data_IF_374556108292
#
_entry.id   IF_374556108292
#
_cell.length_a   1.000
_cell.length_b   1.000
_cell.length_c   1.000
_cell.angle_alpha   90.00
_cell.angle_beta   90.00
_cell.angle_gamma   90.00
#
_symmetry.space_group_name_H-M   'P 1'
#
loop_
_entity.id
_entity.type
_entity.pdbx_description
1 polymer ?
#
# COMPACT_ATOMS: atom_id res chain seq x y z
N UNK A 1 28.60 44.13 -21.39
CA UNK A 1 27.58 44.59 -22.17
C UNK A 1 27.69 43.07 -23.07
N UNK A 2 28.74 42.61 -23.52
CA UNK A 2 28.58 41.55 -24.43
C UNK A 2 27.90 40.03 -23.63
N UNK A 3 28.05 40.40 -22.33
CA UNK A 3 27.12 39.15 -21.79
C UNK A 3 25.77 39.59 -21.80
N UNK A 4 25.36 40.63 -21.92
CA UNK A 4 23.99 40.73 -21.80
C UNK A 4 23.24 40.72 -23.24
N UNK A 5 24.23 41.39 -24.48
CA UNK A 5 23.93 40.50 -26.06
C UNK A 5 23.57 39.59 -25.72
N UNK A 6 24.30 38.70 -25.66
CA UNK A 6 24.24 36.79 -26.10
C UNK A 6 22.83 36.22 -25.22
N UNK A 7 22.44 36.90 -23.87
CA UNK A 7 21.39 35.78 -23.59
C UNK A 7 20.35 36.59 -24.37
N UNK A 8 19.95 37.79 -24.83
CA UNK A 8 18.84 38.23 -26.23
C UNK A 8 18.98 37.50 -27.28
N UNK A 9 20.19 37.33 -28.04
CA UNK A 9 20.30 36.57 -29.36
C UNK A 9 20.23 35.29 -29.01
N UNK A 10 20.36 34.70 -28.09
CA UNK A 10 19.91 33.01 -27.68
C UNK A 10 17.80 33.06 -27.34
N UNK A 11 17.90 33.77 -26.88
CA UNK A 11 16.22 33.72 -26.64
C UNK A 11 15.46 34.23 -27.90
N UNK A 12 16.03 35.37 -28.73
CA UNK A 12 15.51 34.88 -29.79
C UNK A 12 15.33 34.27 -30.58
N UNK A 13 16.64 33.44 -31.03
CA UNK A 13 16.70 31.95 -31.72
C UNK A 13 16.32 31.04 -31.01
N UNK A 14 15.79 30.72 -30.17
CA UNK A 14 15.27 29.59 -29.05
C UNK A 14 13.79 30.04 -29.28
N UNK A 15 13.35 31.41 -29.91
CA UNK A 15 12.02 31.57 -29.46
C UNK A 15 11.36 31.15 -28.03
N UNK A 16 12.39 31.82 -27.17
CA UNK A 16 12.14 31.95 -25.63
C UNK A 16 11.85 33.61 -25.48
N UNK A 17 12.47 34.47 -25.74
CA UNK A 17 12.26 35.90 -25.81
C UNK A 17 11.37 36.40 -27.19
N UNK A 18 10.19 37.61 -26.56
CA UNK A 18 10.06 38.16 -27.79
C UNK A 18 10.81 39.39 -28.09
N UNK A 19 10.88 39.94 -29.70
CA UNK A 19 11.49 41.41 -29.79
C UNK A 19 11.84 42.12 -28.84
N UNK A 20 10.16 42.24 -27.99
CA UNK A 20 10.66 43.37 -26.83
C UNK A 20 10.91 41.90 -25.79
N UNK A 21 12.42 41.98 -25.59
CA UNK A 21 13.05 41.08 -24.42
C UNK A 21 12.50 40.84 -23.35
N UNK A 22 11.45 41.98 -22.88
CA UNK A 22 11.01 41.94 -21.51
C UNK A 22 9.62 41.11 -21.55
N UNK A 23 9.11 40.56 -22.77
CA UNK A 23 8.14 39.81 -23.06
C UNK A 23 8.74 38.72 -23.81
N UNK A 24 8.14 37.30 -23.30
CA UNK A 24 8.83 35.85 -23.37
C UNK A 24 7.62 35.77 -24.66
N UNK A 25 7.91 35.14 -25.74
CA UNK A 25 7.67 34.50 -27.29
C UNK A 25 6.44 33.63 -27.32
N UNK A 26 5.39 34.22 -27.92
CA UNK A 26 3.79 33.45 -28.07
C UNK A 26 4.19 31.43 -27.97
N UNK A 27 4.80 31.53 -29.32
CA UNK A 27 5.52 29.93 -29.24
C UNK A 27 6.07 29.23 -28.26
N UNK A 28 6.64 30.28 -27.30
CA UNK A 28 7.11 29.02 -25.94
C UNK A 28 6.16 29.01 -25.08
N UNK A 29 5.28 30.04 -24.62
CA UNK A 29 3.60 29.53 -24.32
C UNK A 29 2.59 28.82 -24.38
N UNK A 30 2.15 29.26 -25.79
CA UNK A 30 1.35 28.50 -26.30
C UNK A 30 1.52 27.12 -27.62
N UNK A 31 2.78 26.76 -27.50
CA UNK A 31 3.03 25.44 -28.22
C UNK A 31 4.64 24.81 -27.19
N UNK A 32 5.61 25.37 -27.35
CA UNK A 32 6.50 24.60 -25.96
C UNK A 32 6.36 24.33 -24.80
N UNK A 33 5.92 25.14 -23.84
CA UNK A 33 5.49 24.77 -22.42
C UNK A 33 4.33 23.50 -22.32
N UNK A 34 3.56 23.76 -23.01
CA UNK A 34 2.12 22.46 -23.38
C UNK A 34 2.62 21.27 -23.72
N UNK A 35 3.71 21.44 -24.80
CA UNK A 35 4.24 20.35 -25.14
C UNK A 35 5.22 19.89 -24.09
N UNK A 36 5.89 20.60 -23.38
CA UNK A 36 7.13 20.07 -22.05
C UNK A 36 5.77 19.68 -20.95
N UNK A 37 5.37 20.97 -20.64
CA UNK A 37 4.34 19.94 -19.84
C UNK A 37 3.54 18.70 -19.53
N UNK A 38 2.85 18.39 -20.93
CA UNK A 38 2.58 17.07 -21.64
C UNK A 38 3.72 15.49 -21.33
N UNK A 39 4.88 16.05 -21.84
CA UNK A 39 6.23 15.45 -22.06
C UNK A 39 6.60 15.14 -20.69
N UNK A 40 6.61 15.89 -19.47
CA UNK A 40 6.96 15.69 -18.15
C UNK A 40 5.69 15.00 -17.32
N UNK A 41 4.83 15.37 -17.88
CA UNK A 41 3.67 14.67 -16.98
C UNK A 41 3.45 12.77 -16.97
N UNK A 42 3.80 12.71 -18.97
CA UNK A 42 3.46 11.84 -19.05
C UNK A 42 4.51 10.62 -18.65
N UNK A 43 5.82 10.92 -18.90
CA UNK A 43 7.02 10.20 -17.60
C UNK A 43 6.70 9.80 -15.89
N UNK A 44 5.83 11.56 -15.64
CA UNK A 44 5.66 11.41 -13.68
C UNK A 44 4.55 10.64 -13.53
N UNK A 45 3.78 10.34 -15.03
CA UNK A 45 2.31 9.58 -14.53
C UNK A 45 2.78 7.89 -14.50
N UNK A 46 4.06 7.93 -15.28
CA UNK A 46 4.22 6.34 -15.29
C UNK A 46 5.27 5.97 -14.37
N UNK A 47 5.91 6.85 -13.91
CA UNK A 47 6.74 6.45 -12.66
C UNK A 47 5.69 6.47 -11.35
N UNK A 48 4.75 7.35 -11.16
CA UNK A 48 4.28 7.34 -10.34
C UNK A 48 3.12 5.91 -10.28
N UNK A 49 3.04 5.52 -11.53
CA UNK A 49 2.38 4.20 -11.88
C UNK A 49 3.38 2.72 -11.24
N UNK A 50 4.50 3.32 -10.99
CA UNK A 50 5.53 2.20 -10.96
C UNK A 50 6.06 1.44 -9.34
N UNK A 51 5.38 3.58 -8.47
CA UNK A 51 5.26 3.28 -7.34
C UNK A 51 4.02 3.55 -6.46
N UNK A 52 3.21 3.38 -7.14
CA UNK A 52 1.73 3.15 -6.24
C UNK A 52 1.79 1.81 -5.33
N UNK A 53 1.68 0.66 -6.18
CA UNK A 53 2.28 -0.81 -5.39
C UNK A 53 3.32 -1.32 -4.80
N UNK A 54 3.14 -1.71 -3.59
CA UNK A 54 4.44 -1.70 -2.41
C UNK A 54 5.19 -3.15 -3.22
N UNK A 55 4.63 -4.01 -3.78
CA UNK A 55 5.40 -4.88 -4.77
C UNK A 55 5.87 -4.38 -6.17
N UNK A 56 5.69 -3.59 -6.69
CA UNK A 56 6.15 -3.08 -7.84
C UNK A 56 7.20 -1.99 -7.49
N UNK A 57 6.66 -1.50 -6.76
CA UNK A 57 7.96 -0.33 -5.94
C UNK A 57 9.12 -0.93 -5.20
N UNK A 58 8.70 -2.06 -4.65
CA UNK A 58 9.98 -3.02 -4.14
C UNK A 58 10.60 -3.37 -5.30
N UNK A 59 10.49 -4.16 -6.22
CA UNK A 59 10.85 -4.63 -7.46
C UNK A 59 11.63 -3.70 -8.26
N UNK A 60 11.35 -2.40 -8.49
CA UNK A 60 12.27 -1.29 -8.99
C UNK A 60 13.26 -1.30 -8.25
N UNK A 61 13.34 -0.85 -6.73
CA UNK A 61 13.99 -0.44 -5.82
C UNK A 61 14.73 -1.30 -5.52
N UNK A 62 14.71 -2.76 -5.87
CA UNK A 62 15.94 -3.82 -5.66
C UNK A 62 16.90 -4.18 -6.77
N UNK A 63 16.30 -3.83 -7.99
CA UNK A 63 16.76 -3.50 -9.28
C UNK A 63 17.88 -2.67 -9.51
N UNK A 64 17.27 -1.85 -9.03
CA UNK A 64 17.90 0.05 -8.98
C UNK A 64 19.31 -0.22 -8.24
N UNK A 65 18.82 -0.16 -6.80
CA UNK A 65 19.94 -0.75 -5.82
C UNK A 65 20.88 -1.26 -6.09
N UNK A 66 20.73 -2.60 -7.08
CA UNK A 66 22.12 -3.46 -7.53
C UNK A 66 22.81 -2.55 -8.60
N UNK A 67 22.29 -1.31 -9.53
CA UNK A 67 23.07 -0.44 -10.17
C UNK A 67 23.52 0.23 -9.31
N UNK A 68 23.00 1.36 -8.86
CA UNK A 68 23.40 2.07 -7.57
C UNK A 68 22.71 2.62 -6.98
N UNK A 69 22.68 3.27 -5.54
CA UNK A 69 20.87 3.98 -4.98
C UNK A 69 21.09 5.88 -6.05
N UNK A 70 21.80 5.81 -6.82
CA UNK A 70 21.39 6.83 -7.34
C UNK A 70 20.67 6.91 -8.76
N UNK A 71 20.70 5.61 -9.01
CA UNK A 71 19.75 5.16 -9.94
C UNK A 71 18.00 5.37 -9.43
N UNK A 72 18.06 4.61 -8.27
CA UNK A 72 16.36 4.88 -7.31
C UNK A 72 16.01 6.52 -7.22
N UNK A 73 17.33 7.51 -6.57
CA UNK A 73 17.41 8.82 -6.13
C UNK A 73 16.73 9.84 -7.81
N UNK A 74 17.18 9.71 -9.10
CA UNK A 74 17.18 10.21 -10.26
C UNK A 74 15.24 10.09 -10.49
N UNK A 75 15.31 9.00 -10.52
CA UNK A 75 13.34 8.92 -10.46
C UNK A 75 12.46 9.63 -9.66
N UNK A 76 12.63 9.94 -8.39
CA UNK A 76 11.94 10.42 -7.97
C UNK A 76 12.30 12.08 -7.91
N UNK A 77 13.97 12.37 -8.41
CA UNK A 77 13.72 14.04 -8.52
C UNK A 77 12.92 14.23 -9.49
N UNK A 78 13.18 13.12 -10.69
CA UNK A 78 12.23 13.49 -11.69
C UNK A 78 10.57 13.60 -11.37
N UNK A 79 10.00 12.70 -10.31
CA UNK A 79 8.78 12.96 -9.97
C UNK A 79 8.58 14.14 -9.26
N UNK A 80 9.89 15.07 -8.98
CA UNK A 80 9.66 16.14 -8.10
C UNK A 80 9.67 17.16 -9.70
N UNK A 81 10.56 16.93 -10.67
CA UNK A 81 9.89 17.32 -11.60
C UNK A 81 8.75 17.84 -12.57
N UNK A 82 7.98 16.68 -12.48
CA UNK A 82 6.49 16.20 -12.78
C UNK A 82 5.60 16.89 -11.90
N UNK A 83 5.89 17.93 -10.80
CA UNK A 83 5.35 18.90 -10.34
C UNK A 83 4.08 19.27 -11.14
N UNK A 84 2.67 19.13 -10.72
CA UNK A 84 1.34 19.79 -12.31
C UNK A 84 0.91 20.61 -11.67
N UNK A 85 1.07 20.89 -10.09
CA UNK A 85 0.95 22.23 -9.09
C UNK A 85 1.88 23.89 -9.61
N UNK A 86 2.94 23.01 -9.65
CA UNK A 86 4.23 23.97 -10.23
C UNK A 86 3.85 24.49 -11.43
N UNK A 87 3.69 23.24 -12.39
CA UNK A 87 3.78 23.11 -13.97
C UNK A 87 2.24 24.32 -14.36
N UNK A 88 1.19 23.92 -13.62
CA UNK A 88 0.34 24.76 -13.76
C UNK A 88 0.26 26.28 -13.54
N UNK A 89 0.83 26.93 -12.18
CA UNK A 89 0.86 27.64 -11.97
C UNK A 89 1.91 28.50 -12.49
N UNK A 90 2.92 27.99 -12.87
CA UNK A 90 4.00 28.50 -14.34
C UNK A 90 3.01 29.02 -14.99
N UNK A 91 2.40 28.20 -15.66
CA UNK A 91 1.79 28.29 -17.40
C UNK A 91 0.55 29.67 -16.65
N UNK A 92 -0.47 29.21 -15.62
CA UNK A 92 -1.02 30.88 -15.97
C UNK A 92 -0.25 31.70 -15.73
N UNK A 93 0.45 32.25 -14.73
CA UNK A 93 1.10 33.31 -14.52
C UNK A 93 2.28 33.96 -15.94
N UNK A 94 2.47 32.63 -16.13
CA UNK A 94 3.15 33.34 -17.51
C UNK A 94 2.84 33.73 -18.58
N UNK A 95 1.58 33.07 -18.92
CA UNK A 95 0.52 33.30 -19.64
C UNK A 95 -0.18 34.96 -20.03
N UNK A 96 -0.55 34.57 -18.55
CA UNK A 96 -1.21 36.10 -18.52
C UNK A 96 -0.54 37.41 -18.39
N UNK A 97 0.93 37.66 -18.08
CA UNK A 97 1.76 38.62 -17.36
C UNK A 97 2.63 38.61 -18.90
N UNK A 98 2.65 37.35 -19.61
CA UNK A 98 3.75 37.47 -21.06
C UNK A 98 4.72 37.94 -20.40
N UNK A 99 5.07 38.39 -19.56
CA UNK A 99 6.63 38.75 -18.75
C UNK A 99 8.06 37.83 -18.80
N UNK A 100 8.96 38.57 -19.22
CA UNK A 100 9.72 37.04 -19.48
C UNK A 100 10.78 37.77 -17.86
N UNK A 101 10.50 38.75 -17.10
CA UNK A 101 11.14 39.36 -16.22
C UNK A 101 10.44 38.51 -14.87
N UNK A 102 11.02 38.10 -14.05
CA UNK A 102 9.75 37.09 -13.17
C UNK A 102 9.61 38.07 -12.12
N UNK A 103 9.24 38.00 -10.93
CA UNK A 103 8.88 38.76 -9.70
C UNK A 103 9.80 38.02 -8.64
N UNK A 104 10.48 38.42 -7.34
CA UNK A 104 11.18 37.84 -6.40
C UNK A 104 10.78 35.95 -6.22
N UNK A 105 9.36 36.29 -6.04
CA UNK A 105 8.85 34.85 -5.54
C UNK A 105 8.65 33.52 -6.90
N UNK A 106 8.63 34.47 -7.73
CA UNK A 106 8.52 33.37 -9.06
C UNK A 106 9.41 33.04 -9.34
N UNK A 107 10.71 33.76 -9.52
CA UNK A 107 12.12 33.56 -9.83
C UNK A 107 12.68 32.60 -8.81
N UNK A 108 12.31 32.63 -7.48
CA UNK A 108 12.53 31.68 -6.31
C UNK A 108 11.84 30.08 -6.80
N UNK A 109 10.59 30.20 -7.07
CA UNK A 109 10.37 29.12 -7.47
C UNK A 109 10.52 28.19 -8.98
N UNK A 110 11.06 29.22 -9.35
CA UNK A 110 11.52 29.08 -11.28
C UNK A 110 12.86 28.38 -10.83
N UNK A 111 13.73 29.04 -10.28
CA UNK A 111 15.35 28.83 -9.79
C UNK A 111 14.82 27.25 -8.94
N UNK A 112 13.95 26.92 -7.86
CA UNK A 112 13.64 25.35 -7.32
C UNK A 112 13.71 24.70 -8.27
N UNK A 113 12.63 25.13 -9.65
CA UNK A 113 12.00 23.75 -10.43
C UNK A 113 13.46 23.57 -11.71
N UNK A 114 14.04 24.74 -11.96
CA UNK A 114 15.43 24.64 -12.67
C UNK A 114 16.32 23.93 -11.88
N UNK A 115 17.00 23.93 -10.76
CA UNK A 115 17.74 23.16 -10.06
C UNK A 115 17.60 21.74 -10.22
N UNK A 116 16.32 21.03 -10.21
CA UNK A 116 15.51 20.12 -10.71
C UNK A 116 16.12 19.69 -12.14
N UNK A 117 15.56 20.47 -12.65
CA UNK A 117 15.66 19.97 -14.04
C UNK A 117 17.28 20.03 -14.39
N UNK A 118 17.96 21.23 -14.27
CA UNK A 118 19.54 20.64 -13.72
C UNK A 118 20.15 19.62 -12.92
N UNK A 119 19.71 18.86 -12.34
CA UNK A 119 20.27 17.88 -11.92
C UNK A 119 19.77 16.37 -12.81
N UNK A 120 18.27 16.34 -13.03
CA UNK A 120 18.14 15.53 -14.11
C UNK A 120 19.36 15.64 -15.18
N UNK A 121 19.03 16.70 -15.70
CA UNK A 121 20.07 16.77 -17.50
C UNK A 121 21.44 16.52 -16.61
N UNK A 122 22.08 16.94 -15.98
CA UNK A 122 23.74 16.35 -15.49
C UNK A 122 23.65 14.99 -15.21
N UNK A 123 22.49 13.98 -14.95
CA UNK A 123 22.36 12.73 -14.50
C UNK A 123 21.70 11.25 -15.74
N UNK A 124 21.16 12.67 -16.92
CA UNK A 124 20.86 12.09 -18.10
C UNK A 124 20.82 10.49 -18.20
N UNK A 125 21.90 9.90 -18.01
CA UNK A 125 22.70 8.50 -18.71
C UNK A 125 21.61 7.58 -17.63
N UNK A 126 22.23 7.98 -16.05
CA UNK A 126 22.04 7.50 -15.16
C UNK A 126 20.11 7.12 -15.08
N UNK A 127 19.30 8.26 -15.68
CA UNK A 127 18.08 8.37 -15.53
C UNK A 127 18.17 7.48 -17.03
N UNK A 128 17.90 7.53 -17.81
CA UNK A 128 17.55 6.65 -19.11
C UNK A 128 17.91 5.09 -18.54
N UNK A 129 18.81 4.71 -17.82
CA UNK A 129 19.16 3.31 -17.47
C UNK A 129 18.02 2.82 -16.19
N UNK A 130 17.89 3.90 -15.40
CA UNK A 130 16.84 3.95 -14.20
C UNK A 130 15.23 3.47 -15.06
N UNK A 131 14.96 4.13 -15.48
CA UNK A 131 13.93 4.55 -16.36
C UNK A 131 13.33 2.97 -17.20
N UNK A 132 14.29 2.97 -18.11
CA UNK A 132 14.45 1.77 -18.88
C UNK A 132 14.03 0.31 -17.65
N UNK A 133 14.45 0.09 -16.89
CA UNK A 133 14.63 -0.95 -15.97
C UNK A 133 13.22 -0.50 -15.17
N UNK A 134 12.48 0.75 -14.72
CA UNK A 134 11.72 0.57 -14.47
C UNK A 134 10.44 -0.06 -15.23
N UNK A 135 10.70 0.89 -16.73
CA UNK A 135 9.69 0.18 -17.37
C UNK A 135 9.73 -1.32 -17.75
N UNK A 136 10.60 -2.01 -17.50
CA UNK A 136 10.82 -3.08 -17.92
C UNK A 136 10.35 -4.22 -16.83
N UNK A 137 10.17 -3.60 -15.44
CA UNK A 137 9.39 -4.31 -14.38
C UNK A 137 8.20 -3.91 -14.71
N UNK A 138 7.34 -2.89 -14.77
CA UNK A 138 6.19 -2.11 -15.05
C UNK A 138 5.51 -2.92 -16.31
N UNK A 139 6.12 -3.60 -17.57
CA UNK A 139 5.34 -3.79 -18.65
C UNK A 139 5.83 -5.40 -18.25
N UNK A 140 6.44 -6.17 -17.66
CA UNK A 140 6.05 -7.28 -16.85
C UNK A 140 4.69 -7.43 -16.03
N UNK A 141 5.01 -6.65 -15.12
CA UNK A 141 3.81 -6.52 -13.75
C UNK A 141 2.68 -6.41 -14.60
N UNK A 142 2.15 -4.95 -15.40
CA UNK A 142 0.97 -4.82 -16.14
C UNK A 142 0.43 -5.49 -17.65
N UNK A 143 1.44 -5.90 -18.48
CA UNK A 143 1.39 -6.27 -19.51
C UNK A 143 1.31 -5.68 -20.50
N UNK A 144 1.70 -3.92 -20.49
CA UNK A 144 1.29 -2.90 -20.76
C UNK A 144 2.58 -2.28 -21.46
N UNK A 145 2.22 -2.40 -22.98
CA UNK A 145 3.93 -1.93 -23.87
C UNK A 145 3.60 -0.52 -24.07
N UNK A 146 5.20 -0.21 -22.92
CA UNK A 146 5.24 1.43 -23.18
C UNK A 146 6.31 1.45 -24.30
N UNK A 147 6.72 2.47 -24.94
CA UNK A 147 7.58 2.31 -25.93
C UNK A 147 8.83 3.14 -25.16
N UNK A 148 10.06 2.27 -25.56
CA UNK A 148 11.13 2.48 -25.31
C UNK A 148 11.74 3.36 -25.92
N UNK A 149 11.49 3.64 -27.39
CA UNK A 149 12.01 4.95 -28.00
C UNK A 149 11.77 6.18 -28.28
N UNK A 150 10.30 6.02 -27.54
CA UNK A 150 9.52 7.20 -27.61
C UNK A 150 9.86 7.26 -25.79
N UNK A 151 9.80 6.83 -24.77
CA UNK A 151 10.62 7.53 -23.31
C UNK A 151 11.98 7.78 -23.60
N UNK A 152 13.04 7.64 -24.38
CA UNK A 152 14.38 8.24 -24.84
C UNK A 152 14.12 9.42 -25.41
N UNK A 153 12.99 9.40 -26.39
CA UNK A 153 12.98 11.02 -27.14
C UNK A 153 12.75 11.71 -26.22
N UNK A 154 11.58 11.90 -24.96
CA UNK A 154 10.69 12.45 -24.70
C UNK A 154 12.27 12.87 -23.33
N UNK A 155 12.86 12.47 -23.21
CA UNK A 155 14.16 12.44 -22.11
C UNK A 155 14.81 13.67 -22.75
N UNK A 156 15.26 13.02 -23.90
CA UNK A 156 15.95 14.00 -24.89
C UNK A 156 15.66 15.04 -24.73
N UNK A 157 14.17 15.44 -25.78
CA UNK A 157 13.61 17.00 -25.58
C UNK A 157 14.07 17.67 -24.16
N UNK A 158 13.27 16.91 -22.97
CA UNK A 158 13.74 17.33 -21.55
C UNK A 158 14.91 18.17 -21.30
N UNK A 159 15.85 16.99 -21.61
CA UNK A 159 17.21 17.30 -20.99
C UNK A 159 17.95 18.11 -21.74
N UNK A 160 17.66 18.30 -23.17
CA UNK A 160 18.43 19.14 -24.37
C UNK A 160 17.56 20.61 -24.51
N UNK A 161 16.52 20.29 -25.57
CA UNK A 161 15.82 21.48 -25.64
C UNK A 161 15.00 22.05 -24.66
N UNK A 162 14.61 21.76 -23.85
CA UNK A 162 13.38 22.17 -22.83
C UNK A 162 14.44 22.39 -21.70
N UNK A 163 15.24 22.46 -21.31
CA UNK A 163 16.59 23.04 -20.52
C UNK A 163 17.05 24.22 -20.95
N UNK A 164 17.82 24.05 -22.62
CA UNK A 164 18.46 25.31 -23.02
C UNK A 164 17.61 26.23 -23.03
N UNK A 165 16.09 26.15 -23.32
CA UNK A 165 14.83 26.94 -23.38
C UNK A 165 15.04 27.48 -21.60
N UNK A 166 14.92 27.07 -20.63
CA UNK A 166 14.41 27.49 -19.47
C UNK A 166 16.18 28.27 -19.20
N UNK A 167 17.29 27.68 -19.33
CA UNK A 167 18.47 28.54 -19.13
C UNK A 167 18.54 29.94 -19.59
N UNK A 168 18.01 30.25 -20.82
CA UNK A 168 18.00 31.35 -21.08
C UNK A 168 16.99 32.39 -20.32
N UNK A 169 15.83 31.72 -19.91
CA UNK A 169 14.79 32.13 -19.19
C UNK A 169 15.79 32.73 -17.54
N UNK A 170 16.04 31.38 -17.01
CA UNK A 170 17.30 32.03 -16.27
C UNK A 170 18.22 33.27 -16.22
N UNK A 171 19.19 33.06 -17.34
CA UNK A 171 19.79 34.10 -17.42
C UNK A 171 19.38 35.53 -17.38
N UNK A 172 18.43 35.85 -18.06
CA UNK A 172 17.31 36.69 -18.43
C UNK A 172 17.06 37.64 -17.35
N UNK A 173 16.90 36.64 -15.80
CA UNK A 173 16.39 37.26 -14.78
C UNK A 173 17.69 37.16 -13.59
N UNK A 174 18.47 36.49 -14.12
CA UNK A 174 19.74 37.00 -13.89
C UNK A 174 20.32 38.02 -13.85
N UNK A 175 19.93 38.32 -15.41
CA UNK A 175 20.97 39.75 -16.04
C UNK A 175 22.17 39.18 -16.68
N UNK A 176 22.61 38.43 -16.68
CA UNK A 176 23.72 37.51 -16.96
C UNK A 176 23.68 36.06 -17.87
N UNK A 177 24.52 36.51 -18.81
CA UNK A 177 24.64 34.97 -19.50
C UNK A 177 25.54 34.05 -18.78
N UNK A 178 25.15 32.67 -18.73
CA UNK A 178 25.90 31.82 -18.51
C UNK A 178 26.25 31.02 -19.48
N UNK A 179 26.95 30.06 -19.87
CA UNK A 179 27.20 29.14 -20.56
C UNK A 179 26.49 27.98 -20.37
N UNK A 180 25.61 27.53 -21.24
CA UNK A 180 24.82 25.96 -20.62
C UNK A 180 26.23 24.75 -19.96
N UNK A 181 25.80 24.64 -19.10
CA UNK A 181 27.21 23.15 -18.86
C UNK A 181 27.98 24.27 -17.56
N UNK A 182 28.18 25.54 -18.02
CA UNK A 182 28.99 26.06 -16.58
C UNK A 182 28.44 25.85 -15.33
N UNK A 183 29.45 25.55 -14.47
CA UNK A 183 29.34 24.69 -12.94
C UNK A 183 28.95 26.49 -12.14
N UNK A 184 29.47 27.80 -12.85
CA UNK A 184 28.67 28.54 -12.51
C UNK A 184 27.05 29.22 -12.17
N UNK A 185 26.22 28.46 -12.56
CA UNK A 185 24.80 28.20 -12.65
C UNK A 185 24.60 28.35 -11.47
N UNK A 186 25.36 26.66 -11.11
CA UNK A 186 25.37 26.60 -9.22
C UNK A 186 25.38 27.93 -8.29
N UNK A 187 26.25 28.93 -8.63
CA UNK A 187 26.11 29.65 -7.75
C UNK A 187 24.74 30.40 -7.47
N UNK A 188 23.68 30.43 -8.57
CA UNK A 188 22.62 31.03 -8.74
C UNK A 188 21.70 30.53 -7.90
N UNK A 189 21.50 29.14 -8.08
CA UNK A 189 20.68 28.44 -6.94
C UNK A 189 21.03 27.76 -5.78
N UNK A 190 19.77 27.95 -5.14
CA UNK A 190 19.87 27.37 -3.46
C UNK A 190 19.43 26.56 -3.34
N UNK A 191 20.84 25.27 -2.89
CA UNK A 191 21.12 23.73 -2.67
C UNK A 191 20.15 23.62 -1.00
N UNK A 192 19.31 22.50 -0.73
CA UNK A 192 19.30 21.66 0.15
C UNK A 192 19.80 20.42 0.16
N UNK A 193 18.79 19.75 1.41
CA UNK A 193 19.42 18.60 1.45
C UNK A 193 19.09 17.10 0.43
N UNK A 194 18.17 17.56 0.70
CA UNK A 194 16.91 16.78 -0.75
C UNK A 194 17.93 16.65 -2.02
N UNK A 195 18.89 17.85 -2.34
CA UNK A 195 19.60 17.63 -3.76
C UNK A 195 20.80 17.09 -3.66
N UNK A 196 21.04 16.28 -2.58
CA UNK A 196 22.32 15.56 -1.88
C UNK A 196 22.14 13.95 -3.31
N UNK A 197 22.75 13.05 -3.78
CA UNK A 197 23.05 12.12 -4.43
C UNK A 197 22.64 11.24 -3.64
N UNK A 198 21.73 10.58 -3.17
CA UNK A 198 21.12 9.41 -2.77
C UNK A 198 20.24 9.69 -1.15
N UNK A 199 19.98 10.92 -1.28
CA UNK A 199 19.26 11.34 -0.67
C UNK A 199 17.59 10.65 -0.43
N UNK A 200 16.96 10.49 -1.19
CA UNK A 200 15.63 9.88 -1.50
C UNK A 200 15.56 8.34 -0.99
N UNK A 201 17.16 7.69 -1.28
CA UNK A 201 17.05 6.49 -0.94
C UNK A 201 17.63 6.25 0.58
N UNK A 202 18.25 7.16 1.14
CA UNK A 202 18.76 6.97 2.33
C UNK A 202 17.34 7.36 2.88
N UNK A 203 16.61 8.80 3.05
CA UNK A 203 15.54 8.93 3.84
C UNK A 203 14.69 7.20 3.43
N UNK A 204 14.12 6.49 2.76
CA UNK A 204 13.55 5.87 2.56
C UNK A 204 14.03 4.62 3.48
N UNK A 205 15.31 4.51 3.12
CA UNK A 205 15.61 3.26 3.75
C UNK A 205 15.74 3.68 5.82
N UNK A 206 15.87 4.63 5.69
CA UNK A 206 15.54 5.03 7.24
C UNK A 206 14.23 5.57 7.85
N UNK A 207 13.66 5.44 6.99
CA UNK A 207 12.15 5.59 7.21
C UNK A 207 11.55 4.19 7.35
N UNK A 208 12.09 3.40 6.64
CA UNK A 208 11.74 1.78 6.64
C UNK A 208 12.56 1.19 7.90
N UNK A 209 13.66 1.69 8.26
CA UNK A 209 14.35 1.43 9.34
C UNK A 209 13.66 1.65 10.85
N UNK A 210 13.47 2.67 10.74
CA UNK A 210 12.32 3.50 11.91
C UNK A 210 11.26 2.52 11.72
N UNK A 211 10.16 2.48 10.65
CA UNK A 211 8.86 1.67 10.83
C UNK A 211 9.38 0.36 11.45
N UNK A 212 10.54 -0.85 10.88
CA UNK A 212 11.00 -1.85 11.31
C UNK A 212 11.35 -1.87 12.97
N UNK A 213 11.90 -0.67 13.12
CA UNK A 213 12.66 -0.36 14.46
C UNK A 213 10.97 -0.09 15.42
N UNK A 214 10.37 0.43 14.74
CA UNK A 214 8.94 1.06 15.80
C UNK A 214 7.98 -0.42 15.47
N UNK A 215 7.85 -0.91 14.59
CA UNK A 215 7.41 -2.45 14.58
C UNK A 215 8.29 -3.22 15.90
N UNK A 216 9.84 -3.18 15.78
CA UNK A 216 10.52 -3.93 16.87
C UNK A 216 9.97 -3.41 18.21
N UNK A 217 10.07 -2.12 18.69
CA UNK A 217 9.87 -1.52 19.53
C UNK A 217 8.43 -1.62 20.40
N UNK A 218 7.37 -1.91 18.95
CA UNK A 218 6.15 -2.08 18.98
C UNK A 218 5.88 -3.35 19.79
N UNK A 219 6.44 -4.19 19.15
CA UNK A 219 6.77 -5.69 19.62
C UNK A 219 7.56 -5.93 20.96
N UNK A 220 8.56 -5.04 21.09
CA UNK A 220 9.11 -4.97 22.02
C UNK A 220 9.02 -4.38 23.67
N UNK A 221 7.72 -3.58 22.96
CA UNK A 221 6.64 -2.89 24.33
C UNK A 221 5.70 -3.37 23.93
N UNK A 222 5.17 -4.26 22.59
CA UNK A 222 4.35 -5.65 23.36
C UNK A 222 4.83 -6.83 24.12
N UNK A 223 6.22 -7.27 23.88
CA UNK A 223 6.46 -7.91 24.84
C UNK A 223 7.24 -7.47 26.03
N UNK A 224 7.01 -6.44 26.31
CA UNK A 224 7.93 -5.66 27.28
C UNK A 224 6.15 -5.31 28.22
N UNK A 225 4.74 -5.09 27.27
CA UNK A 225 3.76 -4.83 28.17
C UNK A 225 3.13 -6.33 28.37
N UNK A 226 3.86 -7.71 27.74
CA UNK A 226 3.64 -8.92 27.88
C UNK A 226 4.58 -9.34 28.96
N UNK A 227 5.70 -8.82 28.73
CA UNK A 227 6.18 -9.33 30.46
C UNK A 227 6.04 -8.84 31.43
N UNK A 228 5.77 -7.31 31.11
CA UNK A 228 5.33 -6.61 32.40
C UNK A 228 4.10 -7.05 33.01
N UNK A 229 3.08 -7.42 31.98
CA UNK A 229 1.92 -7.93 32.19
C UNK A 229 1.74 -9.65 32.60
N UNK A 230 3.02 -10.13 31.97
CA UNK A 230 3.17 -11.27 32.01
C UNK A 230 4.04 -11.50 33.74
N UNK A 231 5.24 -10.47 33.51
CA UNK A 231 5.25 -10.93 34.96
C UNK A 231 4.58 -10.43 36.65
N UNK A 232 3.95 -9.49 36.04
CA UNK A 232 2.57 -9.19 37.31
C UNK A 232 1.74 -9.87 37.31
N UNK A 233 1.04 -11.17 36.42
CA UNK A 233 0.13 -11.61 36.05
C UNK A 233 0.40 -13.62 35.62
N UNK A 234 1.78 -13.82 36.40
CA UNK A 234 1.55 -15.22 36.82
C UNK A 234 0.04 -15.92 38.26
N UNK A 235 -0.77 -15.98 37.44
CA UNK A 235 -1.82 -17.32 37.68
C UNK A 235 -2.89 -17.04 37.08
N UNK A 236 -3.09 -17.70 36.21
CA UNK A 236 -4.89 -18.17 35.38
C UNK A 236 -5.98 -17.59 36.08
N UNK A 237 -6.49 -16.66 35.67
CA UNK A 237 -7.44 -16.27 35.26
C UNK A 237 -7.89 -15.92 33.53
N UNK A 238 -8.24 -16.56 32.91
CA UNK A 238 -8.86 -16.29 31.43
C UNK A 238 -9.56 -15.40 31.73
N UNK A 239 -9.62 -13.72 30.77
CA UNK A 239 -10.43 -12.70 30.96
C UNK A 239 -11.49 -13.33 30.69
N UNK A 240 -13.06 -12.58 31.45
CA UNK A 240 -14.03 -13.07 31.40
C UNK A 240 -14.83 -12.79 29.93
N UNK A 241 -14.46 -12.11 29.46
CA UNK A 241 -15.04 -11.68 28.12
C UNK A 241 -14.20 -13.12 27.23
N UNK A 242 -13.02 -13.43 27.37
CA UNK A 242 -12.56 -14.78 26.44
C UNK A 242 -13.57 -15.65 26.89
N UNK A 243 -14.04 -15.53 28.21
CA UNK A 243 -14.54 -17.00 28.82
C UNK A 243 -15.97 -17.50 28.37
N UNK A 244 -16.60 -16.25 27.89
CA UNK A 244 -17.48 -16.58 27.10
C UNK A 244 -17.81 -16.33 26.05
N UNK A 245 -16.47 -15.90 24.66
CA UNK A 245 -15.65 -16.13 23.68
C UNK A 245 -16.10 -18.26 23.77
N UNK A 246 -15.09 -18.52 24.39
CA UNK A 246 -15.02 -19.81 24.95
C UNK A 246 -16.39 -20.65 24.52
N UNK A 247 -17.10 -20.26 25.24
CA UNK A 247 -18.36 -20.91 25.82
C UNK A 247 -19.36 -20.95 23.85
N UNK A 248 -19.03 -20.26 23.20
CA UNK A 248 -19.41 -20.00 22.26
C UNK A 248 -18.77 -21.15 21.12
N UNK A 249 -17.47 -21.21 21.22
CA UNK A 249 -16.75 -21.91 20.25
C UNK A 249 -16.82 -23.49 21.01
N UNK A 250 -17.14 -23.78 21.59
CA UNK A 250 -17.45 -25.27 22.37
C UNK A 250 -18.48 -25.43 21.73
N UNK A 251 -20.08 -24.76 21.67
CA UNK A 251 -20.72 -25.05 20.89
C UNK A 251 -21.03 -25.16 19.84
N UNK A 252 -20.31 -24.37 18.67
CA UNK A 252 -19.57 -25.22 17.80
C UNK A 252 -18.96 -25.87 17.36
N UNK A 253 -18.11 -26.31 18.37
CA UNK A 253 -17.42 -27.58 18.10
C UNK A 253 -18.48 -28.75 18.78
N UNK A 254 -18.94 -28.72 19.46
CA UNK A 254 -19.90 -29.60 20.00
C UNK A 254 -21.07 -30.15 18.87
N UNK A 255 -21.62 -28.87 18.40
CA UNK A 255 -22.36 -29.22 17.08
C UNK A 255 -21.48 -29.98 15.87
N UNK A 256 -20.35 -29.37 15.80
CA UNK A 256 -19.49 -30.45 14.66
C UNK A 256 -19.47 -31.73 15.01
N UNK A 257 -18.78 -32.26 16.51
CA UNK A 257 -18.97 -33.48 16.71
C UNK A 257 -20.59 -34.33 16.49
N UNK A 258 -21.56 -33.37 16.84
CA UNK A 258 -22.75 -34.38 16.87
C UNK A 258 -23.10 -34.33 15.33
N UNK A 259 -22.56 -33.81 14.63
CA UNK A 259 -23.34 -33.54 13.02
C UNK A 259 -22.05 -34.12 11.68
N UNK A 260 -21.16 -34.56 12.30
CA UNK A 260 -19.39 -34.71 11.61
C UNK A 260 -19.87 -35.25 10.05
N UNK A 261 -20.59 -36.22 9.81
CA UNK A 261 -21.11 -36.49 8.78
C UNK A 261 -21.77 -35.79 7.62
N UNK A 262 -22.61 -34.67 8.18
CA UNK A 262 -23.50 -33.48 7.51
C UNK A 262 -22.19 -33.20 7.07
N UNK A 263 -21.64 -32.62 8.05
CA UNK A 263 -20.13 -31.41 7.91
C UNK A 263 -19.39 -31.96 7.03
N UNK A 264 -19.35 -32.82 6.66
CA UNK A 264 -18.05 -33.80 5.72
C UNK A 264 -18.51 -33.75 4.64
N UNK A 265 -19.94 -34.02 4.38
CA UNK A 265 -20.81 -34.20 3.08
C UNK A 265 -20.98 -32.95 2.30
N UNK A 266 -21.29 -31.64 3.37
CA UNK A 266 -21.31 -30.47 3.02
C UNK A 266 -20.09 -29.69 2.12
N UNK A 267 -18.96 -30.49 2.88
CA UNK A 267 -17.79 -29.20 3.58
C UNK A 267 -16.60 -30.20 2.79
N UNK A 268 -15.95 -30.44 1.55
CA UNK A 268 -14.82 -31.29 1.06
C UNK A 268 -13.16 -30.94 1.61
N UNK A 269 -13.55 -29.58 2.15
CA UNK A 269 -12.14 -29.64 2.98
C UNK A 269 -12.09 -30.04 3.94
N UNK A 270 -13.20 -30.40 5.16
CA UNK A 270 -12.79 -31.09 6.64
C UNK A 270 -12.53 -32.68 6.38
N UNK A 271 -13.32 -32.78 5.20
CA UNK A 271 -13.15 -34.24 4.92
C UNK A 271 -11.63 -34.92 4.75
N UNK A 272 -10.91 -33.70 4.22
CA UNK A 272 -9.63 -34.03 3.24
C UNK A 272 -8.47 -33.93 4.32
N UNK A 273 -9.06 -33.18 5.77
CA UNK A 273 -7.93 -32.52 6.77
C UNK A 273 -7.99 -33.67 8.13
N UNK A 274 -7.01 -34.52 9.04
CA UNK A 274 -7.11 -35.14 10.17
C UNK A 274 -7.73 -34.16 10.99
N UNK A 275 -8.81 -34.73 11.75
CA UNK A 275 -9.42 -34.35 13.10
C UNK A 275 -8.73 -34.06 14.12
N UNK A 276 -7.56 -34.02 14.37
CA UNK A 276 -7.01 -33.28 15.63
C UNK A 276 -6.10 -32.27 14.76
N UNK A 277 -6.19 -32.16 13.36
CA UNK A 277 -5.19 -30.68 13.05
C UNK A 277 -5.81 -29.47 13.73
N UNK A 278 -4.67 -28.84 14.25
CA UNK A 278 -5.26 -27.61 14.06
C UNK A 278 -5.69 -26.47 13.37
N UNK A 279 -5.35 -27.14 11.84
CA UNK A 279 -6.12 -26.23 10.76
C UNK A 279 -7.42 -26.65 10.92
N UNK A 280 -8.13 -27.88 11.09
CA UNK A 280 -9.25 -28.35 10.89
C UNK A 280 -9.99 -27.64 11.93
N UNK A 281 -9.65 -26.90 12.95
CA UNK A 281 -10.12 -26.33 13.94
C UNK A 281 -10.28 -24.86 13.61
N UNK A 282 -9.40 -24.67 13.00
CA UNK A 282 -9.13 -23.38 12.30
C UNK A 282 -10.15 -23.52 11.55
N UNK A 283 -10.76 -24.05 10.30
CA UNK A 283 -11.17 -23.87 9.13
C UNK A 283 -12.80 -23.97 9.94
N UNK A 284 -13.06 -24.94 11.08
CA UNK A 284 -14.19 -24.92 11.69
C UNK A 284 -14.58 -23.38 11.80
N UNK A 285 -13.87 -23.01 13.19
CA UNK A 285 -14.35 -21.27 13.52
C UNK A 285 -14.20 -20.97 12.35
N UNK A 286 -13.40 -20.66 11.36
CA UNK A 286 -13.35 -19.85 10.07
C UNK A 286 -14.58 -19.89 9.48
N UNK A 287 -15.27 -20.92 8.85
CA UNK A 287 -16.30 -21.27 8.67
C UNK A 287 -17.80 -20.54 9.37
N UNK A 288 -17.94 -20.86 10.79
CA UNK A 288 -18.41 -20.29 11.50
C UNK A 288 -18.53 -18.94 11.55
N UNK A 289 -17.43 -18.17 11.83
CA UNK A 289 -17.36 -16.91 11.66
C UNK A 289 -18.01 -16.11 10.21
N UNK A 290 -17.47 -17.07 9.21
CA UNK A 290 -17.40 -16.76 7.46
C UNK A 290 -18.94 -16.56 7.56
N UNK A 291 -19.86 -17.83 8.28
CA UNK A 291 -21.23 -17.97 7.76
C UNK A 291 -22.07 -16.91 8.20
N UNK A 292 -21.93 -17.29 9.76
CA UNK A 292 -22.64 -16.80 10.70
C UNK A 292 -22.73 -15.16 11.29
N UNK A 293 -21.17 -14.59 11.10
CA UNK A 293 -20.86 -13.20 12.19
C UNK A 293 -20.50 -12.61 11.18
N UNK A 294 -20.06 -12.69 9.52
CA UNK A 294 -19.61 -11.44 8.70
C UNK A 294 -21.09 -10.70 8.35
N UNK A 295 -22.20 -11.11 8.19
CA UNK A 295 -23.57 -11.26 7.38
C UNK A 295 -23.57 -9.67 7.40
N UNK A 296 -23.08 -9.27 8.79
CA UNK A 296 -23.68 -7.36 8.70
C UNK A 296 -22.97 -6.68 7.78
N UNK A 297 -21.70 -7.25 7.08
CA UNK A 297 -20.74 -6.86 6.21
C UNK A 297 -21.29 -6.74 5.09
N UNK A 298 -22.33 -7.54 4.32
CA UNK A 298 -22.88 -7.90 3.00
C UNK A 298 -24.67 -7.29 3.12
N UNK A 299 -25.30 -7.20 4.21
CA UNK A 299 -26.24 -7.05 4.29
C UNK A 299 -26.87 -5.62 4.62
N UNK A 300 -27.88 -5.16 3.90
CA UNK A 300 -28.18 -3.83 3.30
C UNK A 300 -28.61 -3.04 4.31
N UNK A 301 -29.56 -4.14 5.23
CA UNK A 301 -30.15 -3.74 6.53
C UNK A 301 -29.06 -2.76 7.96
N UNK A 302 -28.22 -2.94 7.55
CA UNK A 302 -27.64 -2.23 8.43
C UNK A 302 -26.42 -0.82 7.80
N UNK A 303 -27.18 0.05 8.10
CA UNK A 303 -27.01 1.56 7.85
C UNK A 303 -25.50 1.99 8.76
N UNK A 304 -24.24 2.01 7.55
CA UNK A 304 -23.54 2.09 7.94
C UNK A 304 -23.00 4.06 7.97
N UNK A 305 -22.98 4.33 8.76
CA UNK A 305 -22.41 6.82 8.62
C UNK A 305 -20.89 6.46 7.96
N UNK A 306 -20.61 7.26 7.04
CA UNK A 306 -19.68 7.80 6.75
C UNK A 306 -19.48 8.92 7.32
N UNK A 307 -18.20 9.15 8.40
CA UNK A 307 -17.48 10.49 8.89
C UNK A 307 -15.90 10.73 8.45
N UNK A 308 -16.35 11.75 8.03
CA UNK A 308 -14.67 12.57 8.35
C UNK A 308 -13.92 12.83 9.34
N UNK A 309 -12.71 12.58 9.93
CA UNK A 309 -12.27 12.83 11.22
C UNK A 309 -10.73 13.23 10.78
N UNK A 310 -10.58 14.46 11.01
CA UNK A 310 -9.15 14.74 10.88
C UNK A 310 -9.05 15.56 9.27
N UNK A 311 -9.78 15.40 8.34
CA UNK A 311 -9.28 15.55 7.12
C UNK A 311 -9.67 14.31 6.66
N UNK A 312 -9.78 13.05 7.21
CA UNK A 312 -9.75 11.63 6.52
C UNK A 312 -11.39 11.37 6.66
N UNK A 313 -11.63 10.40 5.53
CA UNK A 313 -13.10 9.98 5.45
C UNK A 313 -12.86 8.40 5.76
N UNK A 314 -13.48 8.14 7.56
CA UNK A 314 -13.53 7.10 8.19
C UNK A 314 -14.57 6.73 7.62
N UNK A 315 -14.59 5.27 6.46
CA UNK A 315 -15.33 4.49 5.91
C UNK A 315 -15.32 2.66 6.57
N UNK A 316 -16.04 2.75 7.60
CA UNK A 316 -15.86 1.11 8.58
C UNK A 316 -16.43 0.50 7.72
N UNK A 317 -17.42 0.76 6.67
CA UNK A 317 -17.83 -0.06 6.12
C UNK A 317 -17.19 -0.86 4.87
N UNK A 318 -15.99 -0.06 4.33
CA UNK A 318 -14.81 -0.05 3.26
C UNK A 318 -13.92 -1.08 4.59
N UNK A 319 -13.67 -0.73 5.48
CA UNK A 319 -12.59 -1.53 6.09
C UNK A 319 -13.35 -2.89 6.48
N UNK A 320 -14.48 -3.31 6.90
CA UNK A 320 -15.32 -4.63 7.02
C UNK A 320 -14.87 -5.32 5.69
N UNK A 321 -15.56 -4.76 4.50
CA UNK A 321 -15.16 -5.32 3.17
C UNK A 321 -13.90 -5.95 2.94
N UNK A 322 -12.90 -4.95 3.39
CA UNK A 322 -11.68 -5.14 3.01
C UNK A 322 -11.19 -6.63 3.97
N UNK A 323 -12.02 -6.91 5.13
CA UNK A 323 -11.86 -8.41 6.15
C UNK A 323 -12.55 -9.00 5.28
N UNK A 324 -13.33 -9.10 4.51
CA UNK A 324 -13.82 -9.85 3.96
C UNK A 324 -13.25 -10.41 2.63
N UNK A 325 -12.11 -9.60 2.01
CA UNK A 325 -11.89 -10.36 0.98
C UNK A 325 -10.40 -11.12 1.34
N UNK A 326 -9.80 -10.64 2.86
CA UNK A 326 -8.81 -11.28 3.30
C UNK A 326 -9.35 -12.84 4.06
N UNK A 327 -10.56 -12.54 4.10
CA UNK A 327 -10.96 -14.13 4.67
C UNK A 327 -11.31 -14.93 3.34
N UNK A 328 -11.76 -14.21 2.46
CA UNK A 328 -12.15 -14.96 0.66
C UNK A 328 -10.53 -15.64 0.31
N UNK A 329 -9.30 -14.44 0.57
CA UNK A 329 -8.14 -14.93 0.18
C UNK A 329 -7.70 -16.09 1.26
N UNK A 330 -8.26 -16.54 2.46
CA UNK A 330 -7.43 -17.29 2.86
C UNK A 330 -8.09 -18.46 3.32
N UNK A 331 -9.60 -18.71 2.48
CA UNK A 331 -10.13 -19.67 2.09
C UNK A 331 -8.97 -20.67 0.99
N UNK A 332 -8.45 -20.23 0.13
CA UNK A 332 -7.51 -20.54 -0.87
C UNK A 332 -6.97 -21.25 -0.02
N UNK A 333 -6.04 -20.68 0.46
CA UNK A 333 -4.81 -21.29 1.68
C UNK A 333 -5.09 -22.23 2.09
N UNK A 334 -6.52 -22.39 3.00
CA UNK A 334 -7.18 -23.91 3.26
C UNK A 334 -7.81 -24.96 2.35
N UNK A 335 -8.28 -24.47 0.84
CA UNK A 335 -8.26 -25.19 -0.11
C UNK A 335 -6.90 -25.90 -0.36
N UNK A 336 -6.08 -25.28 -0.15
CA UNK A 336 -4.51 -25.96 -0.76
C UNK A 336 -4.53 -26.85 0.48
N UNK A 337 -4.34 -26.38 1.35
CA UNK A 337 -3.59 -27.40 2.76
C UNK A 337 -4.49 -28.96 2.48
N UNK A 338 -5.97 -28.40 2.41
CA UNK A 338 -6.27 -29.65 2.56
C UNK A 338 -6.08 -31.14 1.15
N UNK A 339 -5.82 -30.47 -0.08
CA UNK A 339 -5.41 -30.95 -1.10
C UNK A 339 -4.40 -31.64 -0.75
N UNK A 340 -3.01 -30.30 0.13
CA UNK A 340 -1.76 -31.48 0.36
C UNK A 340 -2.17 -32.59 1.86
N UNK A 341 -2.91 -32.02 2.31
CA UNK A 341 -3.04 -33.21 3.37
C UNK A 341 -3.84 -34.44 3.04
N UNK A 342 -4.83 -34.51 1.80
CA UNK A 342 -5.39 -35.54 1.01
C UNK A 342 -4.19 -36.48 0.27
N UNK A 343 -3.12 -35.85 -0.03
CA UNK A 343 -2.11 -36.42 -0.39
C UNK A 343 -1.07 -37.03 0.14
N UNK A 344 -1.14 -36.15 1.44
CA UNK A 344 -0.10 -36.77 2.23
C UNK A 344 -0.65 -38.15 3.12
N UNK A 345 -1.82 -38.34 2.92
CA UNK A 345 -2.78 -39.36 3.57
C UNK A 345 -2.72 -40.69 2.82
N UNK A 346 -3.42 -40.42 1.39
CA UNK A 346 -2.80 -41.23 0.43
C UNK A 346 -1.38 -41.95 0.16
N UNK A 347 -0.16 -41.20 0.33
CA UNK A 347 0.80 -41.74 0.17
C UNK A 347 1.55 -42.28 1.31
N UNK A 348 1.10 -42.16 2.57
CA UNK A 348 1.21 -42.54 3.65
C UNK A 348 0.56 -44.11 4.03
N UNK A 349 -0.29 -44.70 3.48
CA UNK A 349 -1.33 -45.78 2.70
C UNK A 349 -0.47 -46.27 1.57
N UNK A 350 0.52 -46.02 1.35
CA UNK A 350 1.62 -46.63 0.59
C UNK A 350 2.87 -46.99 1.27
N UNK A 351 3.62 -48.41 1.21
CA UNK A 351 4.12 -48.46 1.70
C UNK A 351 6.13 -48.13 1.60
N UNK A 352 6.21 -47.14 0.51
CA UNK A 352 7.33 -46.72 -0.05
C UNK A 352 7.83 -45.28 0.72
N UNK A 353 9.23 -45.33 1.45
CA UNK A 353 9.32 -44.35 2.01
C UNK A 353 9.89 -43.15 0.91
N UNK A 354 8.84 -42.01 0.61
CA UNK A 354 9.55 -41.01 -1.16
C UNK A 354 10.50 -39.55 0.14
N UNK A 355 10.93 -39.48 -0.55
CA UNK A 355 11.57 -38.03 -0.51
C UNK A 355 10.39 -36.82 -0.84
N UNK A 356 9.54 -37.16 -1.78
CA UNK A 356 8.16 -36.31 -2.04
C UNK A 356 7.53 -36.48 -1.05
N UNK A 357 6.93 -37.37 0.25
CA UNK A 357 6.32 -37.44 1.38
C UNK A 357 6.93 -36.33 1.84
N UNK A 358 8.28 -36.37 2.83
CA UNK A 358 9.07 -35.36 3.47
C UNK A 358 9.14 -33.85 2.94
N UNK A 359 8.92 -33.48 1.83
CA UNK A 359 8.36 -32.42 1.29
C UNK A 359 7.11 -31.86 1.38
N UNK A 360 5.98 -32.82 1.07
CA UNK A 360 4.78 -32.79 1.38
C UNK A 360 4.54 -32.44 3.03
N UNK A 361 5.11 -33.31 4.23
CA UNK A 361 4.87 -32.78 5.50
C UNK A 361 5.54 -31.83 5.52
N UNK A 362 6.47 -31.30 5.27
CA UNK A 362 6.76 -29.50 5.67
C UNK A 362 6.42 -28.60 4.75
N UNK A 363 6.08 -28.35 3.36
CA UNK A 363 4.64 -27.91 3.08
C UNK A 363 3.59 -27.58 3.97
N UNK A 364 2.89 -28.54 4.51
CA UNK A 364 1.92 -28.60 5.30
C UNK A 364 2.35 -28.08 6.42
N UNK A 365 3.75 -28.44 7.25
CA UNK A 365 4.15 -27.41 8.23
C UNK A 365 4.23 -25.89 8.50
N UNK A 366 4.74 -25.77 7.14
CA UNK A 366 4.74 -24.10 6.89
C UNK A 366 3.33 -23.95 6.61
N UNK A 367 2.51 -23.98 5.77
CA UNK A 367 1.21 -23.93 5.36
C UNK A 367 0.21 -23.63 6.76
N UNK A 368 0.21 -24.51 7.61
CA UNK A 368 -0.43 -24.59 9.01
C UNK A 368 -0.08 -23.21 9.86
N UNK A 369 1.45 -23.02 9.41
CA UNK A 369 1.83 -21.83 10.61
C UNK A 369 1.43 -20.09 9.98
N UNK A 370 1.54 -20.50 8.69
CA UNK A 370 1.25 -19.70 7.61
C UNK A 370 -0.56 -19.21 7.82
N UNK A 371 -1.04 -20.12 7.94
CA UNK A 371 -2.59 -20.02 7.93
C UNK A 371 -2.98 -19.29 9.21
N UNK A 372 -2.23 -19.87 10.32
CA UNK A 372 -3.05 -19.85 11.55
C UNK A 372 -2.23 -17.85 11.64
N UNK A 373 -1.12 -17.41 11.21
CA UNK A 373 -0.58 -15.98 11.33
C UNK A 373 -1.00 -15.46 10.62
N UNK A 374 -1.92 -15.48 9.28
CA UNK A 374 -2.71 -14.97 8.57
C UNK A 374 -4.17 -14.27 9.30
N UNK A 375 -4.50 -15.79 9.66
CA UNK A 375 -5.74 -15.69 10.55
C UNK A 375 -5.55 -14.64 11.91
N UNK A 376 -4.62 -14.77 12.60
CA UNK A 376 -4.58 -13.92 13.70
C UNK A 376 -4.33 -12.41 13.07
N UNK A 377 -3.77 -12.15 12.03
CA UNK A 377 -3.75 -10.70 11.91
C UNK A 377 -5.13 -10.13 11.07
N UNK A 378 -5.80 -10.83 10.32
CA UNK A 378 -7.21 -10.65 9.68
C UNK A 378 -7.97 -10.71 11.56
N UNK A 379 -8.11 -11.13 12.49
CA UNK A 379 -8.61 -11.22 13.61
C UNK A 379 -8.43 -10.08 14.63
N UNK A 380 -7.22 -9.75 14.45
CA UNK A 380 -6.75 -8.54 14.89
C UNK A 380 -7.34 -7.08 14.48
N UNK A 381 -7.45 -7.15 13.13
CA UNK A 381 -8.26 -5.72 12.36
C UNK A 381 -9.52 -6.10 12.68
N UNK A 382 -10.00 -6.86 12.36
CA UNK A 382 -11.59 -7.52 12.76
C UNK A 382 -11.93 -6.84 14.33
N UNK A 383 -11.25 -7.22 15.35
CA UNK A 383 -11.44 -7.08 16.90
C UNK A 383 -11.57 -5.74 16.80
N UNK A 384 -10.40 -4.79 16.23
CA UNK A 384 -10.46 -3.50 16.17
C UNK A 384 -11.93 -2.49 16.26
N UNK A 385 -12.00 -2.74 14.88
CA UNK A 385 -13.41 -2.63 14.48
C UNK A 385 -14.56 -2.90 15.07
N UNK A 386 -14.92 -4.10 15.61
CA UNK A 386 -15.87 -4.39 16.57
C UNK A 386 -15.96 -3.85 17.74
N UNK A 387 -14.77 -3.57 18.22
CA UNK A 387 -14.20 -2.91 19.68
C UNK A 387 -14.70 -0.97 19.43
N UNK A 388 -14.45 -0.76 18.18
CA UNK A 388 -15.26 1.10 17.95
C UNK A 388 -16.23 0.86 17.84
N UNK A 389 -17.02 0.19 17.47
CA UNK A 389 -18.77 -0.19 16.92
C UNK A 389 -19.29 -0.36 18.65
N UNK A 390 -18.77 -1.04 19.42
CA UNK A 390 -19.57 -1.14 20.73
C UNK A 390 -19.48 -0.04 21.59
N UNK A 391 -18.26 0.17 21.12
CA UNK A 391 -18.13 1.76 21.98
C UNK A 391 -19.05 2.40 21.51
N UNK A 392 -19.19 2.70 20.37
CA UNK A 392 -19.73 3.87 19.93
C UNK A 392 -21.46 3.38 20.57
N UNK A 393 -21.94 2.28 20.59
CA UNK A 393 -22.53 1.87 21.17
C UNK A 393 -23.14 2.73 22.66
N UNK A 394 -22.37 1.62 23.69
CA UNK A 394 -22.11 2.13 24.68
C UNK A 394 -21.87 3.35 25.31
N UNK A 395 -21.13 3.90 24.69
CA UNK A 395 -20.93 5.84 24.60
C UNK A 395 -22.59 6.09 23.73
N UNK A 396 -23.36 5.63 23.07
CA UNK A 396 -25.05 6.44 22.86
C UNK A 396 -24.95 7.66 22.02
N UNK A 397 -22.94 7.49 21.21
CA UNK A 397 -23.28 8.50 20.32
C UNK A 397 -23.75 8.01 19.20
N UNK A 398 -23.69 6.54 18.52
CA UNK A 398 -24.21 6.12 17.46
C UNK A 398 -23.48 6.60 15.87
N UNK A 399 -22.50 6.79 15.99
CA UNK A 399 -21.46 7.34 14.78
C UNK A 399 -21.30 7.05 13.80
N UNK A 400 -21.44 5.64 14.14
CA UNK A 400 -20.66 4.29 13.10
C UNK A 400 -21.92 4.06 12.73
N UNK A 401 -22.60 3.07 13.84
CA UNK A 401 -23.87 2.66 13.05
C UNK A 401 -25.34 2.91 13.09
N UNK A 402 -26.37 3.31 12.34
CA UNK A 402 -27.57 4.13 12.47
C UNK A 402 -28.20 3.48 13.09
N UNK A 403 -28.53 2.71 13.22
CA UNK A 403 -29.59 1.25 13.40
C UNK A 403 -29.23 0.17 14.25
N UNK A 404 -28.17 0.52 15.33
CA UNK A 404 -28.05 -0.74 16.05
C UNK A 404 -28.61 -1.74 17.04
N UNK A 405 -30.14 -1.30 17.28
CA UNK A 405 -31.19 -1.52 17.90
C UNK A 405 -31.96 -2.65 16.74
N UNK A 406 -32.04 -1.78 15.29
CA UNK A 406 -32.68 -2.64 15.17
C UNK A 406 -32.57 -4.26 14.61
N UNK A 407 -33.68 -5.14 14.40
CA UNK A 407 -33.52 -6.23 13.98
C UNK A 407 -32.79 -6.82 12.57
N UNK A 408 -31.86 -7.21 12.49
CA UNK A 408 -31.25 -7.90 11.32
C UNK A 408 -32.48 -9.08 11.04
N UNK A 409 -33.07 -8.95 9.91
CA UNK A 409 -34.25 -9.40 8.91
C UNK A 409 -33.39 -10.35 7.68
N UNK A 410 -32.81 -11.62 7.80
CA UNK A 410 -32.15 -12.04 7.13
C UNK A 410 -33.89 -12.92 5.93
N UNK A 411 -33.01 -12.91 4.71
CA UNK A 411 -33.90 -13.94 3.66
C UNK A 411 -33.41 -14.98 3.66
N UNK A 412 -33.57 -15.65 4.27
CA UNK A 412 -33.30 -17.22 4.27
C UNK A 412 -33.10 -18.11 2.92
N UNK A 413 -33.91 -17.70 1.92
CA UNK A 413 -33.32 -17.79 0.60
C UNK A 413 -32.39 -17.69 -0.27
N UNK A 414 -31.98 -16.45 0.18
CA UNK A 414 -30.31 -16.02 -0.18
C UNK A 414 -29.33 -16.51 0.53
N UNK A 415 -29.86 -16.12 1.63
CA UNK A 415 -28.24 -16.58 3.13
C UNK A 415 -28.99 -17.72 3.65
N UNK A 416 -29.53 -18.42 3.52
CA UNK A 416 -29.57 -19.89 4.28
C UNK A 416 -30.27 -19.82 5.79
N UNK A 417 -30.08 -20.71 6.53
CA UNK A 417 -30.88 -20.36 8.16
C UNK A 417 -29.52 -19.75 9.03
N UNK A 418 -29.86 -18.58 9.71
CA UNK A 418 -28.97 -18.09 10.30
C UNK A 418 -29.34 -17.77 11.87
N UNK A 419 -27.88 -17.62 12.39
CA UNK A 419 -28.03 -18.01 13.84
C UNK A 419 -28.58 -16.60 14.64
N UNK A 420 -28.31 -15.43 13.90
CA UNK A 420 -28.53 -14.36 14.59
C UNK A 420 -29.93 -13.58 13.90
N UNK A 421 -31.07 -14.31 12.82
CA UNK A 421 -32.51 -13.81 12.07
C UNK A 421 -32.80 -13.01 13.49
N UNK A 422 -33.89 -11.81 13.12
CA UNK A 422 -34.26 -11.31 14.36
C UNK A 422 -34.02 -10.89 15.48
N UNK A 423 -32.33 -11.13 15.51
CA UNK A 423 -31.62 -9.98 16.54
C UNK A 423 -31.07 -8.80 16.45
N UNK A 424 -31.08 -7.85 17.21
CA UNK A 424 -30.95 -6.78 17.24
C UNK A 424 -29.18 -6.85 16.18
N UNK A 425 -28.61 -5.56 15.56
CA UNK A 425 -27.76 -5.68 14.95
C UNK A 425 -26.40 -5.89 16.06
N UNK A 426 -26.54 -4.98 17.10
CA UNK A 426 -25.59 -4.81 18.04
C UNK A 426 -25.22 -6.07 18.50
N UNK A 427 -26.26 -6.52 18.75
CA UNK A 427 -25.83 -8.21 19.64
C UNK A 427 -24.75 -9.12 18.64
N UNK A 428 -24.99 -8.90 17.31
CA UNK A 428 -24.58 -9.31 16.53
C UNK A 428 -22.65 -9.10 16.65
N UNK A 429 -22.66 -7.75 16.56
CA UNK A 429 -21.16 -7.40 16.99
C UNK A 429 -20.56 -7.84 17.97
N UNK A 430 -21.30 -7.85 19.09
CA UNK A 430 -20.79 -8.64 20.39
C UNK A 430 -20.92 -9.87 20.62
N UNK A 431 -21.24 -10.25 19.91
CA UNK A 431 -21.13 -12.02 19.65
C UNK A 431 -19.59 -12.15 19.02
N UNK A 432 -19.36 -11.39 17.74
CA UNK A 432 -18.26 -11.52 17.26
C UNK A 432 -17.12 -10.79 17.94
N UNK A 433 -17.35 -10.25 18.83
CA UNK A 433 -16.35 -9.57 19.67
C UNK A 433 -15.74 -10.40 20.53
N UNK A 434 -16.76 -11.48 21.35
CA UNK A 434 -16.60 -12.25 22.04
C UNK A 434 -15.54 -13.99 21.46
N UNK A 435 -16.42 -13.95 20.18
CA UNK A 435 -15.74 -15.06 19.03
C UNK A 435 -14.30 -15.09 19.13
N UNK A 436 -14.31 -13.50 18.26
CA UNK A 436 -12.60 -13.16 17.96
C UNK A 436 -11.92 -13.38 19.16
N UNK A 437 -12.27 -13.06 20.46
CA UNK A 437 -11.40 -12.58 21.44
C UNK A 437 -10.71 -13.95 22.10
N UNK A 438 -12.07 -14.87 22.27
CA UNK A 438 -11.78 -16.54 22.68
C UNK A 438 -10.37 -16.63 21.34
N UNK A 439 -10.93 -16.61 19.89
CA UNK A 439 -9.89 -17.43 18.87
C UNK A 439 -8.53 -16.96 18.76
N UNK A 440 -8.44 -15.20 18.87
CA UNK A 440 -6.87 -15.03 19.31
C UNK A 440 -6.21 -15.71 20.10
N UNK A 441 -6.99 -15.36 21.87
CA UNK A 441 -6.48 -16.27 22.80
C UNK A 441 -5.99 -17.47 22.60
N UNK A 442 -6.86 -18.48 21.77
CA UNK A 442 -6.23 -19.90 21.33
C UNK A 442 -4.66 -20.20 20.54
N UNK A 443 -4.75 -19.35 19.97
CA UNK A 443 -4.07 -19.38 18.51
C UNK A 443 -2.70 -18.76 18.78
N UNK A 444 -3.04 -17.48 20.08
CA UNK A 444 -1.53 -17.18 20.77
C UNK A 444 -1.46 -18.10 22.40
N UNK A 445 -2.10 -18.82 22.82
CA UNK A 445 -1.82 -19.03 24.21
C UNK A 445 -2.39 -20.50 24.70
N UNK A 446 -3.08 -21.29 23.53
CA UNK A 446 -3.63 -22.67 24.33
C UNK A 446 -3.34 -23.28 22.90
N UNK A 447 -4.38 -24.72 22.66
CA UNK A 447 -4.57 -25.71 21.29
C UNK A 447 -4.16 -25.40 20.16
N UNK A 448 -4.38 -24.21 19.73
CA UNK A 448 -4.03 -23.51 18.82
C UNK A 448 -2.56 -22.92 18.31
N UNK A 449 -2.06 -22.64 19.47
CA UNK A 449 -0.50 -22.24 19.63
C UNK A 449 0.79 -23.42 19.38
N UNK A 450 1.72 -22.71 18.92
CA UNK A 450 2.96 -23.41 18.56
C UNK A 450 2.99 -23.77 16.93
N UNK A 451 4.09 -24.73 17.12
CA UNK A 451 4.49 -25.57 15.53
C UNK A 451 3.16 -26.91 15.64
N UNK A 452 2.72 -27.01 14.38
CA UNK A 452 2.19 -28.02 14.32
C UNK A 452 3.08 -29.46 13.69
N UNK A 453 3.56 -30.77 14.49
CA UNK A 453 4.40 -31.24 13.76
C UNK A 453 3.56 -32.73 13.36
N UNK A 454 3.97 -32.64 12.27
CA UNK A 454 3.07 -34.42 11.32
C UNK A 454 4.43 -35.09 11.18
N UNK A 455 4.38 -35.93 12.44
CA UNK A 455 5.05 -37.31 12.54
C UNK A 455 4.53 -38.42 11.33
#
# INVERSE_FOLDING_TARGET
IVDNILFIINGLIFKVLSFNTSKIHSDFLVQFFPFYASTVAKIGYFLKSCFNSPDTKKKVRNTLEKLSPMHYDILHQFLNLADENYLNSFYEHSFDNFSSILNPQELEQFAYYYKKLLFVRENVGVLEVALLSARNIYTQYFRLNISENELLKDISFITNTAYEKFHILLCRNIGKYITVGSPLVKEYLVYDESDTPGYYYKKEKDAEQEAIQRLKSFEDEKKQMIEDDIEKKEISKIPDDVKKGFSFMDEVYTTFLNHQEEFIEQDGILSRIPPNDKVALCYLFYKELSDQYTIFMTMKEVEYKIKFEEHKKVDIKSDLNNILNEFNLLFQDFEIYAEISLKVKIQQESTFYDERLTKDKERLTFLSTSIRSKLYQILQDFLVITMKIIKDYTDKTFYIIANPEDKLVVDEKLHGVKKFNNKPIIYIFTRAYYFIKAWLFRLEKTDLSGPQIYL
#
